data_IF_475445902580
#
_entry.id   IF_475445902580
#
_cell.length_a   1.000
_cell.length_b   1.000
_cell.length_c   1.000
_cell.angle_alpha   90.00
_cell.angle_beta   90.00
_cell.angle_gamma   90.00
#
_symmetry.space_group_name_H-M   'P 1'
#
loop_
_entity.id
_entity.type
_entity.pdbx_description
1 polymer ?
#
# COMPACT_ATOMS: atom_id res chain seq x y z
N UNK A 1 -51.47 26.87 13.89
CA UNK A 1 -51.59 25.83 12.89
C UNK A 1 -49.82 25.05 12.60
N UNK A 2 -49.53 24.63 13.81
CA UNK A 2 -48.02 24.40 13.72
C UNK A 2 -48.03 23.15 14.08
N UNK A 3 -47.35 21.87 13.65
CA UNK A 3 -46.01 21.54 14.18
C UNK A 3 -46.95 19.98 14.79
N UNK A 4 -48.24 19.38 14.26
CA UNK A 4 -47.91 17.79 14.35
C UNK A 4 -47.11 16.92 13.60
N UNK A 5 -46.34 17.36 12.70
CA UNK A 5 -45.23 16.67 11.96
C UNK A 5 -44.32 16.61 12.88
N UNK A 6 -43.43 17.68 13.77
CA UNK A 6 -42.57 17.58 14.01
C UNK A 6 -42.87 16.79 15.51
N UNK A 7 -43.91 16.43 15.96
CA UNK A 7 -43.99 15.39 17.17
C UNK A 7 -43.93 13.61 16.73
N UNK A 8 -44.08 13.39 15.63
CA UNK A 8 -44.24 12.34 14.90
C UNK A 8 -42.97 12.14 14.84
N UNK A 9 -41.94 12.79 14.37
CA UNK A 9 -40.46 12.55 14.16
C UNK A 9 -39.93 12.67 15.46
N UNK A 10 -40.38 13.49 16.13
CA UNK A 10 -39.92 13.08 17.73
C UNK A 10 -40.27 11.71 18.13
N UNK A 11 -41.27 11.07 18.05
CA UNK A 11 -41.72 10.31 18.59
C UNK A 11 -40.89 8.93 18.22
N UNK A 12 -40.81 9.03 16.41
CA UNK A 12 -40.01 7.83 15.41
C UNK A 12 -38.59 7.77 16.24
N UNK A 13 -37.82 9.41 16.41
CA UNK A 13 -36.44 9.18 16.86
C UNK A 13 -36.29 8.73 18.59
N UNK A 14 -37.36 8.96 19.45
CA UNK A 14 -37.70 8.55 20.46
C UNK A 14 -37.29 6.74 20.51
N UNK A 15 -38.60 6.25 19.52
CA UNK A 15 -38.88 4.47 19.55
C UNK A 15 -37.23 4.31 19.14
N UNK A 16 -36.89 5.11 18.13
CA UNK A 16 -35.21 4.28 17.20
C UNK A 16 -34.13 4.29 18.69
N UNK A 17 -33.75 5.74 19.84
CA UNK A 17 -33.38 5.34 20.62
C UNK A 17 -33.67 4.27 21.31
N UNK A 18 -35.06 4.26 22.02
CA UNK A 18 -34.97 3.15 23.05
C UNK A 18 -34.88 1.69 22.34
N UNK A 19 -35.09 1.53 21.15
CA UNK A 19 -34.97 0.30 20.21
C UNK A 19 -33.27 -0.18 20.54
N UNK A 20 -32.35 1.26 19.94
CA UNK A 20 -30.91 1.08 20.17
C UNK A 20 -30.67 0.65 21.44
N UNK A 21 -30.96 1.00 22.44
CA UNK A 21 -31.12 0.61 24.00
C UNK A 21 -31.16 -0.30 24.09
N UNK A 22 -32.21 -0.79 24.18
CA UNK A 22 -32.35 -2.36 24.61
C UNK A 22 -32.09 -3.60 23.63
N UNK A 23 -31.41 -2.98 21.97
CA UNK A 23 -30.46 -3.93 21.67
C UNK A 23 -29.21 -3.80 22.27
N UNK A 24 -28.63 -2.94 22.96
CA UNK A 24 -27.22 -2.54 24.08
C UNK A 24 -27.83 -3.60 24.97
N UNK A 25 -28.72 -3.59 25.56
CA UNK A 25 -28.46 -4.19 27.07
C UNK A 25 -28.81 -5.86 26.69
N UNK A 26 -29.80 -6.33 25.25
CA UNK A 26 -30.18 -7.67 24.96
C UNK A 26 -28.60 -8.33 24.43
N UNK A 27 -27.52 -6.90 23.51
CA UNK A 27 -26.52 -7.40 23.75
C UNK A 27 -25.65 -7.86 24.84
N UNK A 28 -25.53 -7.15 25.68
CA UNK A 28 -24.66 -7.14 27.26
C UNK A 28 -25.04 -8.28 28.39
N UNK A 29 -26.52 -8.40 28.08
CA UNK A 29 -26.90 -10.11 28.64
C UNK A 29 -26.96 -11.20 27.71
N UNK A 30 -26.31 -11.28 26.66
CA UNK A 30 -26.04 -12.43 25.72
C UNK A 30 -24.52 -12.51 25.80
N UNK A 31 -23.55 -11.57 25.96
CA UNK A 31 -22.70 -11.78 26.22
C UNK A 31 -22.29 -12.19 27.58
N UNK A 32 -23.02 -11.58 28.85
CA UNK A 32 -22.93 -12.34 29.96
C UNK A 32 -23.53 -13.84 30.01
N UNK A 33 -24.36 -14.09 29.30
CA UNK A 33 -24.66 -15.51 29.08
C UNK A 33 -23.47 -15.89 28.43
N UNK A 34 -23.36 -16.20 27.36
CA UNK A 34 -22.20 -16.82 26.60
C UNK A 34 -20.80 -16.99 27.52
N UNK A 35 -20.71 -16.01 28.34
CA UNK A 35 -19.35 -15.62 29.89
C UNK A 35 -19.74 -16.99 30.54
N UNK A 36 -21.06 -16.91 31.25
CA UNK A 36 -21.43 -17.80 31.87
C UNK A 36 -21.78 -19.58 31.94
N UNK A 37 -22.22 -19.75 30.17
CA UNK A 37 -22.33 -20.85 29.53
C UNK A 37 -20.54 -21.28 29.19
N UNK A 38 -19.49 -19.87 29.05
CA UNK A 38 -18.36 -20.77 28.71
C UNK A 38 -17.62 -20.88 29.88
N UNK A 39 -18.04 -20.55 31.10
CA UNK A 39 -17.01 -20.98 32.44
C UNK A 39 -17.56 -22.12 33.16
N UNK A 40 -18.95 -22.19 32.29
CA UNK A 40 -19.89 -23.54 32.96
C UNK A 40 -19.15 -24.80 32.17
N UNK A 41 -18.45 -24.87 30.76
CA UNK A 41 -18.32 -25.71 29.94
C UNK A 41 -16.80 -25.94 30.34
N UNK A 42 -15.72 -24.78 31.03
CA UNK A 42 -14.17 -24.87 31.06
C UNK A 42 -14.11 -25.48 32.81
N UNK A 43 -15.00 -26.11 33.51
CA UNK A 43 -14.47 -26.58 34.42
C UNK A 43 -14.56 -28.42 33.74
N UNK A 44 -13.26 -28.97 33.83
CA UNK A 44 -13.07 -29.94 33.75
C UNK A 44 -12.64 -30.48 31.85
N UNK A 45 -11.37 -30.02 31.81
CA UNK A 45 -10.68 -30.28 30.69
C UNK A 45 -9.30 -30.37 31.22
N UNK A 46 -8.34 -30.93 31.70
CA UNK A 46 -6.74 -31.00 32.00
C UNK A 46 -6.13 -30.63 30.88
N UNK A 47 -6.27 -28.88 31.42
CA UNK A 47 -5.70 -27.83 30.52
C UNK A 47 -3.85 -28.00 30.54
N UNK A 48 -3.41 -29.25 29.94
CA UNK A 48 -1.79 -29.24 29.90
C UNK A 48 -1.42 -27.85 29.58
N UNK A 49 -0.47 -27.63 30.50
CA UNK A 49 0.31 -25.65 29.83
C UNK A 49 0.93 -25.59 28.73
N UNK A 50 0.34 -25.23 27.94
CA UNK A 50 0.78 -25.24 26.86
C UNK A 50 2.38 -24.07 26.77
N UNK A 51 3.62 -24.57 26.44
CA UNK A 51 4.79 -24.35 26.16
C UNK A 51 5.41 -23.14 25.21
N UNK A 52 3.87 -22.39 24.69
CA UNK A 52 3.96 -21.08 23.91
C UNK A 52 5.04 -19.96 24.34
N UNK A 53 5.24 -19.84 25.81
CA UNK A 53 5.99 -19.26 26.69
C UNK A 53 7.84 -19.16 26.15
N UNK A 54 7.85 -20.86 25.81
CA UNK A 54 8.93 -21.45 25.69
C UNK A 54 9.59 -21.18 23.62
N UNK A 55 8.37 -20.52 23.17
CA UNK A 55 9.05 -20.67 21.73
C UNK A 55 10.29 -20.18 21.83
N UNK A 56 11.05 -20.72 20.62
CA UNK A 56 12.18 -20.39 20.00
C UNK A 56 12.29 -18.64 19.21
N UNK A 57 13.46 -18.19 19.18
CA UNK A 57 13.60 -16.84 19.29
C UNK A 57 13.03 -16.51 18.14
N UNK A 58 13.55 -17.77 16.88
CA UNK A 58 13.76 -17.65 14.99
C UNK A 58 12.01 -17.46 15.07
N UNK A 59 10.66 -18.43 15.95
CA UNK A 59 9.18 -18.57 15.29
C UNK A 59 8.93 -17.31 15.99
N UNK A 60 9.12 -16.92 17.09
CA UNK A 60 8.89 -15.46 18.02
C UNK A 60 8.57 -14.27 16.70
N UNK A 61 9.91 -14.22 16.22
CA UNK A 61 10.48 -13.04 15.18
C UNK A 61 9.78 -13.60 13.85
N UNK A 62 9.31 -14.39 13.30
CA UNK A 62 8.63 -14.82 12.31
C UNK A 62 7.20 -14.97 12.66
N UNK A 63 6.68 -14.82 13.83
CA UNK A 63 5.45 -14.14 14.36
C UNK A 63 5.35 -12.60 14.07
N UNK A 64 6.31 -12.38 14.93
CA UNK A 64 6.26 -11.27 15.15
C UNK A 64 6.19 -10.19 13.87
N UNK A 65 6.85 -10.37 13.01
CA UNK A 65 7.16 -9.74 11.54
C UNK A 65 5.97 -9.80 10.49
N UNK A 66 4.60 -10.48 10.98
CA UNK A 66 3.20 -11.03 10.68
C UNK A 66 2.44 -9.80 11.35
N UNK A 67 2.71 -9.11 12.53
CA UNK A 67 2.11 -8.34 13.18
C UNK A 67 1.98 -6.61 12.92
N UNK A 68 1.40 -6.08 12.85
CA UNK A 68 0.96 -4.08 13.31
C UNK A 68 1.96 -4.18 14.32
N UNK A 69 2.20 -2.87 14.76
CA UNK A 69 2.53 -1.74 15.61
C UNK A 69 1.92 -2.38 16.28
N UNK A 70 1.04 -2.31 16.87
CA UNK A 70 -0.18 -1.72 17.81
C UNK A 70 -0.43 -3.81 18.38
N UNK A 71 -0.40 -4.78 17.56
CA UNK A 71 -0.37 -5.88 17.60
C UNK A 71 1.07 -6.63 18.53
N UNK A 72 2.46 -6.29 18.00
CA UNK A 72 3.21 -6.57 18.58
C UNK A 72 3.58 -5.98 19.61
N UNK A 73 2.88 -4.52 20.05
CA UNK A 73 2.82 -4.38 21.57
C UNK A 73 2.28 -5.05 22.36
N UNK A 74 0.84 -5.36 22.13
CA UNK A 74 -0.04 -6.25 22.77
C UNK A 74 0.22 -7.52 22.98
N UNK A 75 1.15 -8.42 22.15
CA UNK A 75 1.76 -9.33 22.19
C UNK A 75 3.08 -9.38 23.15
N UNK A 76 3.92 -8.36 22.82
CA UNK A 76 4.88 -8.41 23.63
C UNK A 76 4.27 -8.44 25.51
N UNK A 77 3.20 -7.96 25.65
CA UNK A 77 2.77 -7.98 27.39
C UNK A 77 2.33 -9.42 27.82
N UNK A 78 2.31 -10.15 26.92
CA UNK A 78 2.11 -11.67 27.44
C UNK A 78 2.71 -12.40 28.36
N UNK A 79 4.17 -12.44 28.29
CA UNK A 79 4.89 -12.82 28.85
C UNK A 79 6.87 -12.17 28.77
N UNK A 80 7.47 -12.75 29.56
CA UNK A 80 8.87 -12.30 29.20
C UNK A 80 9.57 -12.79 28.06
N UNK A 81 9.30 -14.09 27.36
CA UNK A 81 9.91 -14.16 26.41
C UNK A 81 9.49 -13.28 25.09
N UNK A 82 7.92 -13.13 24.72
CA UNK A 82 7.22 -12.57 23.54
C UNK A 82 7.95 -11.05 24.50
N UNK A 83 8.15 -10.72 25.23
CA UNK A 83 8.38 -9.17 25.33
C UNK A 83 9.73 -8.72 25.04
N UNK A 84 10.51 -10.21 24.85
CA UNK A 84 11.89 -9.95 23.82
C UNK A 84 11.69 -9.95 22.76
N UNK A 85 11.05 -10.63 22.11
CA UNK A 85 10.74 -10.84 20.65
C UNK A 85 10.42 -9.70 20.31
N UNK A 86 9.56 -8.65 21.10
CA UNK A 86 9.53 -7.23 20.54
C UNK A 86 10.60 -6.41 20.50
N UNK A 87 11.83 -6.61 20.68
CA UNK A 87 13.24 -5.95 20.30
C UNK A 87 13.83 -6.68 19.42
N UNK A 88 13.31 -7.61 19.02
CA UNK A 88 14.59 -8.39 17.86
C UNK A 88 14.28 -7.76 16.30
N UNK A 89 15.40 -7.41 15.76
CA UNK A 89 15.52 -6.95 14.78
C UNK A 89 14.63 -7.33 13.32
N UNK A 90 14.12 -8.31 12.92
CA UNK A 90 13.70 -9.01 11.87
C UNK A 90 11.92 -8.80 12.38
N UNK A 91 11.49 -8.61 13.43
CA UNK A 91 10.54 -8.14 13.89
C UNK A 91 9.71 -6.64 13.34
N UNK A 92 10.82 -5.66 13.33
CA UNK A 92 11.09 -4.23 12.78
C UNK A 92 11.41 -4.35 11.51
N UNK A 93 12.06 -4.91 10.97
CA UNK A 93 12.25 -5.20 9.52
C UNK A 93 11.35 -4.75 7.96
N UNK A 94 10.13 -4.98 8.47
CA UNK A 94 8.61 -4.50 7.93
C UNK A 94 8.00 -3.65 8.70
N UNK A 95 7.79 -2.19 8.01
CA UNK A 95 6.85 -1.21 8.87
C UNK A 95 5.71 -0.75 7.97
N UNK A 96 4.29 -1.06 8.32
CA UNK A 96 2.99 -1.15 8.06
C UNK A 96 2.75 -0.08 9.19
N UNK A 97 2.50 1.15 8.08
CA UNK A 97 1.60 2.42 8.49
C UNK A 97 0.17 2.57 7.98
N UNK A 98 -0.76 2.55 8.95
CA UNK A 98 -1.96 2.06 8.88
C UNK A 98 -2.69 3.57 9.49
N UNK A 99 -3.77 3.30 9.21
CA UNK A 99 -4.87 4.77 10.01
C UNK A 99 -4.15 5.41 11.37
N UNK A 100 -4.37 3.99 12.36
CA UNK A 100 -4.19 4.77 13.93
C UNK A 100 -2.63 4.15 14.60
N UNK A 101 -1.64 4.29 13.28
CA UNK A 101 -0.48 3.58 13.67
C UNK A 101 0.23 4.76 14.56
N UNK A 102 0.45 4.84 15.84
CA UNK A 102 1.42 5.92 16.00
C UNK A 102 0.49 6.49 16.49
N UNK A 103 -0.62 6.58 16.42
CA UNK A 103 -1.60 8.09 17.09
C UNK A 103 -1.98 8.09 18.33
N UNK A 104 -2.61 9.47 18.32
CA UNK A 104 -3.68 9.12 19.81
C UNK A 104 -4.58 10.19 19.63
N UNK A 105 -5.58 9.65 20.66
CA UNK A 105 -7.02 10.17 20.34
C UNK A 105 -7.40 11.37 20.94
N UNK A 106 -7.74 12.54 19.72
CA UNK A 106 -7.56 13.73 20.67
C UNK A 106 -9.12 14.32 19.70
N UNK A 107 -10.10 14.77 20.47
CA UNK A 107 -11.12 15.87 20.36
C UNK A 107 -11.43 16.68 19.49
N UNK A 108 -11.59 16.93 18.45
CA UNK A 108 -11.87 18.16 17.46
C UNK A 108 -13.70 19.34 17.47
N UNK A 109 -13.67 19.91 17.76
CA UNK A 109 -14.89 20.58 17.98
C UNK A 109 -16.07 19.97 16.85
N UNK A 110 -14.93 20.15 15.71
CA UNK A 110 -15.83 20.47 14.74
C UNK A 110 -16.10 19.12 13.62
N UNK A 111 -15.24 18.02 13.85
CA UNK A 111 -14.91 16.75 13.16
C UNK A 111 -14.86 15.53 14.44
N UNK A 112 -15.44 16.05 15.89
CA UNK A 112 -15.74 14.75 17.26
C UNK A 112 -14.32 14.50 17.18
N UNK A 113 -14.18 12.98 17.46
CA UNK A 113 -13.10 12.31 18.30
C UNK A 113 -12.05 11.65 16.91
N UNK A 114 -10.94 12.33 16.79
CA UNK A 114 -10.22 11.97 15.65
C UNK A 114 -8.76 11.14 16.34
N UNK A 115 -8.30 10.50 15.37
CA UNK A 115 -6.79 9.57 15.63
C UNK A 115 -5.80 10.39 15.08
N UNK A 116 -4.57 11.77 15.98
CA UNK A 116 -3.94 12.57 15.28
C UNK A 116 -2.04 11.60 15.66
N UNK A 117 -1.75 11.61 14.60
CA UNK A 117 -0.08 11.02 14.89
C UNK A 117 0.34 11.83 16.17
N UNK A 118 1.01 10.98 16.85
CA UNK A 118 1.57 11.43 17.94
C UNK A 118 3.20 11.47 17.37
N UNK A 119 3.34 12.87 17.53
CA UNK A 119 4.74 13.24 17.36
C UNK A 119 6.41 12.52 18.51
N UNK A 120 5.82 12.53 19.76
CA UNK A 120 6.07 11.86 20.83
C UNK A 120 6.58 10.49 20.50
N UNK A 121 5.95 9.36 20.32
CA UNK A 121 5.49 8.03 20.03
C UNK A 121 6.37 8.26 18.79
N UNK A 122 5.82 8.91 17.71
CA UNK A 122 6.87 8.23 16.32
C UNK A 122 8.44 8.59 16.53
N UNK A 123 8.52 9.64 17.28
CA UNK A 123 9.82 9.91 17.44
C UNK A 123 10.57 8.97 17.98
N UNK A 124 10.23 8.49 19.38
CA UNK A 124 10.62 7.56 19.97
C UNK A 124 11.05 6.28 19.51
N UNK A 125 9.44 6.01 18.20
CA UNK A 125 9.82 4.34 17.85
C UNK A 125 10.80 4.72 16.45
N UNK A 126 10.92 5.71 15.52
CA UNK A 126 12.13 6.06 14.61
C UNK A 126 13.58 6.25 15.08
N UNK A 127 13.46 6.59 15.91
CA UNK A 127 14.50 6.51 17.02
C UNK A 127 15.36 5.09 17.44
N UNK A 128 14.46 3.77 18.00
CA UNK A 128 14.40 2.79 18.19
C UNK A 128 14.94 1.85 17.37
N UNK A 129 13.91 1.75 16.41
CA UNK A 129 13.89 0.83 15.13
C UNK A 129 13.92 1.39 13.49
N UNK A 130 14.17 2.65 13.40
CA UNK A 130 14.19 3.47 12.10
C UNK A 130 15.62 2.99 10.88
N UNK A 131 16.53 2.11 12.04
CA UNK A 131 17.50 1.85 11.09
C UNK A 131 17.71 0.74 11.07
N UNK A 132 16.59 -0.33 11.34
CA UNK A 132 16.22 -1.74 10.89
C UNK A 132 15.53 -2.20 9.74
N UNK A 133 14.91 -0.54 9.79
CA UNK A 133 13.14 -0.94 8.32
C UNK A 133 14.23 -1.16 7.22
N UNK A 134 13.62 -2.25 6.68
CA UNK A 134 14.15 -2.62 5.32
C UNK A 134 12.89 -2.14 4.36
N UNK A 135 11.58 -2.44 4.34
CA UNK A 135 10.20 -2.52 4.17
C UNK A 135 9.15 -1.44 4.70
N UNK A 136 8.90 0.00 4.14
CA UNK A 136 7.61 0.63 4.71
C UNK A 136 6.54 0.61 3.68
N UNK A 137 5.62 0.49 4.09
CA UNK A 137 4.53 0.61 3.25
C UNK A 137 3.56 1.29 4.08
N UNK A 138 3.34 2.06 2.84
CA UNK A 138 1.57 2.53 3.29
C UNK A 138 0.69 2.05 2.75
N UNK A 139 -0.14 1.64 3.92
CA UNK A 139 -1.43 0.58 3.51
C UNK A 139 -1.99 2.54 2.85
N UNK A 140 -3.03 1.63 2.26
CA UNK A 140 -4.38 2.71 1.71
C UNK A 140 -4.75 3.54 3.12
N UNK A 141 -4.55 5.04 3.36
CA UNK A 141 -5.32 5.82 4.36
C UNK A 141 -6.37 6.80 4.31
N UNK A 142 -7.14 7.01 4.94
CA UNK A 142 -7.90 7.86 5.09
C UNK A 142 -7.73 9.36 5.75
N UNK A 143 -6.45 8.80 6.82
CA UNK A 143 -5.58 10.34 7.46
C UNK A 143 -5.00 10.72 6.96
N UNK A 144 -4.97 11.22 5.43
CA UNK A 144 -3.86 11.84 4.70
C UNK A 144 -2.91 13.15 5.71
N UNK A 145 -3.23 13.74 6.48
CA UNK A 145 -2.53 14.19 7.63
C UNK A 145 -1.85 13.65 7.83
N UNK A 146 -2.11 12.12 8.58
CA UNK A 146 -1.32 11.46 9.83
C UNK A 146 0.31 11.05 8.85
N UNK A 147 -0.67 10.33 7.25
CA UNK A 147 0.80 10.19 6.22
C UNK A 147 1.67 11.52 6.48
N UNK A 148 1.25 12.24 6.02
CA UNK A 148 1.79 13.65 5.35
C UNK A 148 2.95 13.58 6.18
N UNK A 149 2.87 13.88 8.08
CA UNK A 149 3.60 14.23 9.20
C UNK A 149 4.37 13.26 9.20
N UNK A 150 3.93 11.84 9.01
CA UNK A 150 4.90 10.72 9.42
C UNK A 150 6.10 10.31 8.50
N UNK A 151 5.55 10.78 6.55
CA UNK A 151 6.64 11.06 5.96
C UNK A 151 7.45 12.20 5.68
N UNK A 152 6.92 13.32 6.48
CA UNK A 152 8.03 14.68 7.19
C UNK A 152 9.18 14.36 8.07
N UNK A 153 8.74 13.57 8.88
CA UNK A 153 9.47 12.76 10.00
C UNK A 153 10.46 11.93 9.62
N UNK A 154 10.21 11.16 8.44
CA UNK A 154 11.19 10.17 8.24
C UNK A 154 12.05 10.95 7.05
N UNK A 155 11.66 11.65 6.67
CA UNK A 155 12.56 12.52 5.66
C UNK A 155 13.89 13.00 6.22
N UNK A 156 13.24 14.22 7.60
CA UNK A 156 14.02 15.08 8.34
C UNK A 156 15.06 14.13 8.90
N UNK A 157 14.95 12.84 9.40
CA UNK A 157 15.78 12.03 10.16
C UNK A 157 16.82 11.65 9.03
N UNK A 158 16.15 10.92 7.99
CA UNK A 158 17.00 10.60 6.96
C UNK A 158 18.32 11.88 6.23
N UNK A 159 17.64 13.13 5.98
CA UNK A 159 18.58 14.37 6.12
C UNK A 159 19.69 14.61 7.16
N UNK A 160 18.80 14.40 8.25
CA UNK A 160 20.19 14.98 9.25
C UNK A 160 21.21 13.73 9.20
N UNK A 161 20.88 12.57 8.75
CA UNK A 161 22.26 11.53 8.95
C UNK A 161 23.08 12.11 7.78
N UNK A 162 22.74 12.42 6.54
CA UNK A 162 23.66 13.15 5.51
C UNK A 162 24.22 13.99 6.17
N UNK A 163 23.83 14.63 6.85
CA UNK A 163 24.07 16.34 7.37
C UNK A 163 25.81 15.96 8.00
N UNK A 164 25.57 14.60 8.73
CA UNK A 164 27.01 14.43 9.70
C UNK A 164 26.73 15.00 10.73
N UNK A 165 25.54 15.39 11.22
CA UNK A 165 25.16 15.31 12.79
C UNK A 165 24.98 14.28 13.64
N UNK A 166 26.19 14.56 14.57
CA UNK A 166 26.56 13.80 15.52
C UNK A 166 25.26 13.34 16.81
N UNK A 167 24.75 13.95 16.93
CA UNK A 167 23.36 14.18 17.90
C UNK A 167 22.33 13.08 17.62
N UNK A 168 22.21 13.01 16.19
CA UNK A 168 21.01 12.74 15.48
C UNK A 168 21.43 11.06 15.04
N UNK A 169 22.76 10.72 14.55
CA UNK A 169 22.69 10.19 13.53
C UNK A 169 22.56 8.46 13.98
N UNK A 170 21.35 8.39 14.22
CA UNK A 170 21.16 6.63 14.14
C UNK A 170 20.54 5.60 12.99
N UNK A 171 21.11 6.11 11.64
CA UNK A 171 20.50 5.47 10.69
C UNK A 171 19.30 5.47 9.76
N UNK A 172 18.61 6.72 10.82
CA UNK A 172 17.16 6.28 10.13
C UNK A 172 16.84 6.50 9.08
N UNK A 173 16.23 5.78 8.17
CA UNK A 173 15.56 5.24 6.60
C UNK A 173 16.82 4.79 5.83
N UNK A 174 18.18 4.82 6.65
CA UNK A 174 18.88 4.39 5.74
C UNK A 174 19.59 3.32 5.13
N UNK A 175 18.66 1.61 5.46
CA UNK A 175 18.31 0.84 5.39
C UNK A 175 17.13 0.45 4.50
N UNK A 176 16.24 1.03 4.26
CA UNK A 176 15.31 1.12 3.66
C UNK A 176 15.22 0.87 2.23
N UNK A 177 14.87 -0.20 1.81
CA UNK A 177 14.92 -1.26 0.52
C UNK A 177 14.07 -0.98 -0.62
N UNK A 178 12.97 -0.63 0.24
CA UNK A 178 11.34 -1.32 -0.13
C UNK A 178 10.66 -0.08 0.03
N UNK A 179 10.12 1.06 -0.72
CA UNK A 179 8.56 1.48 -0.32
C UNK A 179 7.50 1.04 -1.16
N UNK A 180 6.37 1.24 -0.43
CA UNK A 180 5.04 0.81 -1.06
C UNK A 180 3.89 1.72 -0.69
N UNK A 181 3.66 2.31 -1.72
CA UNK A 181 2.42 3.36 -1.63
C UNK A 181 1.04 3.25 -2.55
N UNK A 182 -0.17 2.66 -1.56
CA UNK A 182 -1.38 2.58 -2.56
C UNK A 182 -2.04 3.88 -2.46
N UNK A 183 -2.62 4.81 -3.26
CA UNK A 183 -3.28 5.92 -2.90
C UNK A 183 -5.08 5.63 -2.98
N UNK A 184 -5.34 5.66 -2.01
CA UNK A 184 -7.01 5.35 -2.23
C UNK A 184 -7.54 6.28 -2.57
N UNK A 185 -7.30 6.40 -4.03
CA UNK A 185 -8.11 7.45 -5.42
C UNK A 185 -9.69 7.33 -5.01
N UNK A 186 -10.64 6.34 -4.59
CA UNK A 186 -12.09 5.97 -4.40
C UNK A 186 -12.60 6.49 -3.55
N UNK A 187 -12.19 8.06 -2.81
CA UNK A 187 -13.10 8.17 -1.11
C UNK A 187 -13.87 8.70 -1.75
N UNK A 188 -15.64 7.78 -2.17
CA UNK A 188 -17.05 8.21 -2.61
C UNK A 188 -17.16 8.18 -0.95
N UNK A 189 -17.59 9.63 -0.53
CA UNK A 189 -18.32 9.43 0.61
C UNK A 189 -19.68 9.32 -0.05
N UNK A 190 -20.64 8.44 0.86
CA UNK A 190 -21.97 7.92 -0.08
C UNK A 190 -22.67 8.31 -0.78
N UNK A 191 -22.42 7.68 -2.17
CA UNK A 191 -23.82 8.01 -3.01
C UNK A 191 -23.67 9.08 -4.18
N UNK A 192 -22.05 9.32 -4.68
CA UNK A 192 -22.07 9.83 -5.78
C UNK A 192 -21.33 8.88 -7.05
N UNK A 193 -21.06 9.17 -8.12
CA UNK A 193 -20.68 8.05 -8.68
C UNK A 193 -19.30 8.45 -8.89
N UNK A 194 -18.47 7.32 -9.18
CA UNK A 194 -16.91 6.75 -8.76
C UNK A 194 -15.60 8.09 -9.15
N UNK A 195 -15.78 9.34 -8.69
CA UNK A 195 -15.07 10.55 -8.91
C UNK A 195 -13.79 9.78 -7.96
N UNK A 196 -12.65 9.70 -9.29
CA UNK A 196 -11.29 9.71 -9.06
C UNK A 196 -10.61 10.70 -8.69
N UNK A 197 -9.75 10.82 -7.37
CA UNK A 197 -8.98 11.36 -6.64
C UNK A 197 -7.90 11.15 -6.92
N UNK A 198 -6.65 12.31 -7.21
CA UNK A 198 -5.55 11.92 -7.29
C UNK A 198 -4.54 12.97 -6.33
N UNK A 199 -3.77 12.62 -6.06
CA UNK A 199 -2.41 12.84 -5.45
C UNK A 199 -2.21 14.48 -5.49
N UNK A 200 -1.31 15.40 -4.70
CA UNK A 200 -1.12 16.37 -5.69
C UNK A 200 -0.41 17.58 -4.59
N UNK A 201 -0.32 18.70 -4.71
CA UNK A 201 0.79 19.49 -3.50
C UNK A 201 1.77 19.33 -2.30
N UNK A 202 1.51 19.49 -1.44
CA UNK A 202 1.99 19.47 -0.50
C UNK A 202 2.40 17.59 -0.06
N UNK A 203 1.67 16.91 -0.03
CA UNK A 203 1.49 15.51 -0.20
C UNK A 203 2.67 14.96 -0.89
N UNK A 204 2.43 14.88 -2.60
CA UNK A 204 3.02 14.77 -3.37
C UNK A 204 4.81 15.09 -3.48
N UNK A 205 4.67 16.43 -3.12
CA UNK A 205 5.94 17.00 -2.72
C UNK A 205 6.60 16.08 -1.58
N UNK A 206 5.73 15.24 -0.77
CA UNK A 206 6.62 15.07 0.81
C UNK A 206 6.70 13.61 0.05
N UNK A 207 6.24 12.92 -0.51
CA UNK A 207 6.44 11.70 -1.01
C UNK A 207 7.50 11.80 -1.98
N UNK A 208 7.91 12.87 -2.87
CA UNK A 208 9.18 12.90 -3.78
C UNK A 208 10.26 12.87 -2.57
N UNK A 209 10.02 13.73 -1.60
CA UNK A 209 11.17 13.86 -0.80
C UNK A 209 11.54 13.13 0.26
N UNK A 210 10.45 11.89 0.35
CA UNK A 210 10.96 10.73 0.91
C UNK A 210 11.66 9.34 0.39
N UNK A 211 11.38 9.81 -0.89
CA UNK A 211 11.80 8.91 -2.06
C UNK A 211 13.11 9.17 -2.34
N UNK A 212 13.85 10.21 -2.45
CA UNK A 212 15.06 10.93 -2.68
C UNK A 212 15.90 10.74 -1.64
N UNK A 213 15.25 10.83 -0.58
CA UNK A 213 16.34 10.78 0.86
C UNK A 213 16.12 8.89 1.17
N UNK A 214 15.53 7.96 1.17
CA UNK A 214 15.85 6.65 0.84
C UNK A 214 17.18 6.54 0.75
N UNK A 215 18.43 6.20 1.04
CA UNK A 215 19.75 5.55 0.26
C UNK A 215 19.81 4.52 -0.14
N UNK A 216 19.12 3.23 0.73
CA UNK A 216 19.11 1.92 -0.11
C UNK A 216 18.04 1.14 -1.05
N UNK A 217 16.97 2.53 -1.23
CA UNK A 217 16.03 1.86 -2.04
C UNK A 217 16.54 0.37 -3.65
N UNK A 218 15.75 -0.13 -3.56
CA UNK A 218 15.96 -1.38 -4.28
C UNK A 218 14.62 -1.45 -5.36
N UNK A 219 13.34 -1.07 -4.31
CA UNK A 219 11.77 -1.73 -5.19
C UNK A 219 11.13 0.10 -4.38
N UNK A 220 10.62 0.52 -5.52
CA UNK A 220 9.53 1.28 -5.15
C UNK A 220 8.81 0.87 -6.22
N UNK A 221 7.11 1.03 -5.41
CA UNK A 221 5.83 0.84 -5.50
C UNK A 221 4.67 1.93 -5.23
N UNK A 222 4.36 2.38 -6.53
CA UNK A 222 3.53 3.85 -6.38
C UNK A 222 2.09 3.34 -7.10
N UNK A 223 0.88 2.91 -6.36
CA UNK A 223 -0.36 2.74 -7.20
C UNK A 223 -1.36 3.59 -7.13
N UNK A 224 -2.16 4.24 -7.57
CA UNK A 224 -3.06 4.33 -8.08
C UNK A 224 -2.73 5.98 -7.74
N UNK A 225 -1.88 6.93 -7.88
CA UNK A 225 -2.00 7.89 -7.52
C UNK A 225 -2.70 9.44 -8.39
N UNK A 226 -3.14 8.76 -9.64
CA UNK A 226 -3.92 9.33 -10.51
C UNK A 226 -3.61 11.11 -10.79
N UNK A 227 -2.22 10.95 -11.01
CA UNK A 227 -1.36 12.40 -10.71
C UNK A 227 -2.21 13.51 -12.48
N UNK A 228 -1.92 14.46 -12.23
CA UNK A 228 -2.17 15.03 -14.06
C UNK A 228 -0.75 15.45 -14.42
N UNK A 229 -0.75 15.46 -16.01
CA UNK A 229 0.64 15.52 -16.74
C UNK A 229 1.27 16.02 -16.06
N UNK A 230 1.18 17.37 -15.68
CA UNK A 230 2.61 18.19 -15.14
C UNK A 230 3.23 17.42 -13.74
N UNK A 231 2.80 17.05 -12.65
CA UNK A 231 3.01 16.50 -12.18
C UNK A 231 3.99 15.63 -11.99
N UNK A 232 2.79 14.70 -12.92
CA UNK A 232 3.46 13.12 -13.31
C UNK A 232 5.23 12.88 -13.81
N UNK A 233 5.52 14.35 -14.74
CA UNK A 233 6.75 14.13 -15.48
C UNK A 233 7.76 14.55 -14.36
N UNK A 234 7.30 15.06 -13.26
CA UNK A 234 8.41 15.60 -12.03
C UNK A 234 7.99 14.26 -11.26
N UNK A 235 7.93 13.05 -11.28
CA UNK A 235 7.51 12.31 -10.62
C UNK A 235 8.66 11.50 -9.78
N UNK A 236 9.33 11.23 -10.34
CA UNK A 236 10.75 10.30 -10.04
C UNK A 236 11.89 11.10 -10.60
N UNK A 237 11.98 12.49 -10.53
CA UNK A 237 12.95 13.32 -11.19
C UNK A 237 14.53 12.66 -9.91
N UNK A 238 14.04 12.92 -8.62
CA UNK A 238 15.18 12.69 -7.22
C UNK A 238 15.16 11.35 -7.19
N UNK A 239 14.54 10.28 -7.97
CA UNK A 239 15.07 8.78 -7.21
C UNK A 239 15.69 8.78 -9.07
N UNK A 240 15.34 9.47 -9.67
CA UNK A 240 16.19 9.51 -10.86
C UNK A 240 18.04 9.41 -10.99
N UNK A 241 17.86 10.59 -9.91
CA UNK A 241 19.24 11.10 -9.57
C UNK A 241 19.57 10.06 -8.49
N UNK A 242 19.18 9.84 -7.60
CA UNK A 242 19.73 9.18 -6.31
C UNK A 242 19.54 7.22 -6.21
N UNK A 243 19.13 6.83 -7.62
CA UNK A 243 18.89 5.52 -7.28
C UNK A 243 18.79 4.97 -8.67
N UNK A 244 19.37 5.92 -9.42
CA UNK A 244 19.38 5.33 -11.21
C UNK A 244 20.44 4.03 -11.49
N UNK A 245 21.46 3.48 -10.04
CA UNK A 245 22.21 1.92 -10.27
C UNK A 245 21.56 0.95 -9.11
N UNK A 246 20.54 1.44 -8.35
CA UNK A 246 20.51 0.56 -6.92
C UNK A 246 18.90 0.00 -7.35
N UNK A 247 18.02 0.67 -7.86
CA UNK A 247 16.52 0.37 -8.01
C UNK A 247 16.62 -1.18 -9.26
N UNK A 248 15.70 -1.99 -8.68
CA UNK A 248 15.64 -3.24 -9.30
C UNK A 248 14.40 -3.59 -9.32
N UNK A 249 13.50 -3.10 -8.71
CA UNK A 249 11.75 -3.22 -9.05
C UNK A 249 11.43 -2.15 -8.74
N UNK A 250 10.54 -1.65 -10.15
CA UNK A 250 9.75 -0.26 -10.08
C UNK A 250 8.44 -0.75 -10.68
N UNK A 251 7.11 -0.09 -9.29
CA UNK A 251 5.71 -0.46 -9.77
C UNK A 251 5.26 0.94 -9.96
N UNK A 252 4.74 1.59 -11.29
CA UNK A 252 3.66 2.56 -11.59
C UNK A 252 2.78 1.93 -11.95
N UNK A 253 1.64 1.81 -10.99
CA UNK A 253 0.52 1.39 -11.96
C UNK A 253 -0.57 2.94 -11.26
N UNK A 254 -1.23 2.96 -12.59
CA UNK A 254 -2.29 4.17 -12.66
C UNK A 254 -1.65 5.07 -11.54
N UNK A 255 -0.38 5.60 -12.56
CA UNK A 255 0.19 6.63 -11.61
C UNK A 255 -0.76 8.25 -12.42
N UNK A 256 -0.96 8.33 -13.73
CA UNK A 256 -1.76 9.28 -14.11
C UNK A 256 -3.30 8.95 -14.42
N UNK A 257 -3.75 9.69 -14.68
CA UNK A 257 -5.55 9.41 -15.01
C UNK A 257 -5.90 9.74 -16.17
N UNK A 258 -4.83 9.98 -17.45
CA UNK A 258 -4.90 9.56 -18.75
C UNK A 258 -3.75 9.39 -19.53
N UNK A 259 -3.59 9.15 -20.83
CA UNK A 259 -2.26 9.14 -21.45
C UNK A 259 -1.24 9.61 -21.01
N UNK A 260 0.31 9.27 -20.28
CA UNK A 260 1.20 10.34 -20.34
C UNK A 260 2.25 9.00 -20.26
N UNK A 261 2.95 9.24 -21.28
CA UNK A 261 4.45 8.77 -21.01
C UNK A 261 4.94 8.79 -20.04
N UNK A 262 5.83 8.45 -19.19
CA UNK A 262 6.54 8.21 -17.97
C UNK A 262 8.09 7.65 -18.78
N UNK A 263 8.86 8.48 -19.27
CA UNK A 263 10.17 8.13 -19.43
C UNK A 263 11.27 8.15 -18.70
N UNK A 264 11.06 8.17 -17.20
CA UNK A 264 12.26 7.99 -16.18
C UNK A 264 12.03 6.66 -15.67
N UNK A 265 11.44 5.15 -16.64
CA UNK A 265 11.66 4.01 -16.41
C UNK A 265 12.56 4.08 -17.11
N UNK A 266 13.46 4.37 -18.03
CA UNK A 266 14.12 4.04 -19.30
C UNK A 266 16.16 4.35 -18.46
N UNK A 267 15.73 5.16 -17.42
CA UNK A 267 17.01 5.86 -16.41
C UNK A 267 17.56 4.67 -15.48
N UNK A 268 16.98 3.77 -14.90
CA UNK A 268 17.10 2.94 -14.12
C UNK A 268 17.86 1.23 -14.93
N UNK A 269 19.68 1.67 -14.77
CA UNK A 269 20.48 0.27 -15.04
C UNK A 269 20.01 -0.84 -14.66
N UNK A 270 19.93 -0.85 -13.58
CA UNK A 270 19.86 -2.35 -12.96
C UNK A 270 18.81 -2.59 -12.58
N UNK A 271 17.48 -1.99 -13.48
CA UNK A 271 16.12 -2.57 -13.17
C UNK A 271 15.76 -3.79 -13.87
N UNK A 272 15.52 -4.85 -12.69
CA UNK A 272 15.11 -6.14 -13.36
C UNK A 272 13.57 -6.60 -13.64
N UNK A 273 12.62 -5.67 -13.04
CA UNK A 273 11.52 -6.08 -13.08
C UNK A 273 10.86 -4.23 -13.16
N UNK A 274 9.54 -4.42 -14.13
CA UNK A 274 9.23 -3.11 -14.29
C UNK A 274 7.33 -3.65 -14.46
N UNK A 275 6.62 -3.15 -13.12
CA UNK A 275 4.87 -3.24 -13.12
C UNK A 275 4.69 -1.93 -13.98
N UNK A 276 3.98 -1.83 -15.00
CA UNK A 276 3.41 -0.38 -15.20
C UNK A 276 1.74 -0.60 -15.94
N UNK A 277 1.09 0.95 -15.75
CA UNK A 277 -0.21 0.50 -16.35
C UNK A 277 0.00 1.13 -17.90
N UNK A 278 -0.71 0.57 -18.58
CA UNK A 278 -0.80 0.89 -20.29
C UNK A 278 -1.21 2.59 -20.29
N UNK A 279 -1.42 3.37 -19.89
CA UNK A 279 -1.62 4.33 -20.40
C UNK A 279 0.00 5.33 -19.88
N UNK A 280 0.62 4.26 -18.92
CA UNK A 280 1.81 5.18 -18.66
C UNK A 280 3.25 4.93 -19.49
N UNK A 281 2.78 3.81 -20.70
CA UNK A 281 3.49 3.08 -21.19
C UNK A 281 3.76 3.84 -23.06
N UNK A 282 4.63 3.91 -23.58
CA UNK A 282 4.87 4.62 -24.87
C UNK A 282 5.49 4.13 -25.60
N UNK A 283 6.13 3.93 -27.09
CA UNK A 283 6.94 3.78 -27.84
C UNK A 283 8.25 3.94 -27.58
N UNK A 284 8.49 5.70 -27.14
CA UNK A 284 9.91 6.09 -26.63
C UNK A 284 10.06 5.02 -25.17
N UNK A 285 9.55 4.79 -24.24
CA UNK A 285 9.54 4.09 -23.23
C UNK A 285 9.98 2.55 -23.46
N UNK A 286 9.36 1.73 -24.73
CA UNK A 286 9.85 0.42 -25.08
C UNK A 286 11.20 0.85 -25.59
N UNK A 287 11.67 1.82 -26.28
CA UNK A 287 13.13 2.17 -26.73
C UNK A 287 13.56 2.20 -25.49
N UNK A 288 13.39 2.76 -24.91
CA UNK A 288 14.75 3.23 -23.52
C UNK A 288 14.73 1.71 -22.69
N UNK A 289 13.45 0.79 -22.14
CA UNK A 289 13.27 0.16 -22.03
C UNK A 289 14.40 -1.07 -22.54
N UNK A 290 14.62 -1.01 -23.98
CA UNK A 290 15.22 -2.00 -24.76
C UNK A 290 16.91 -1.37 -24.39
N UNK A 291 17.27 -0.84 -23.77
CA UNK A 291 18.87 -0.56 -23.75
C UNK A 291 18.70 -0.80 -22.39
N UNK A 292 18.08 -1.36 -21.55
CA UNK A 292 18.32 -1.59 -20.01
C UNK A 292 18.40 -3.31 -20.11
N UNK A 293 19.95 -3.62 -19.93
CA UNK A 293 20.04 -4.95 -20.40
C UNK A 293 19.82 -5.92 -18.95
N UNK A 294 19.81 -5.28 -18.35
CA UNK A 294 19.22 -6.35 -17.11
C UNK A 294 17.43 -6.70 -16.51
N UNK A 295 16.74 -5.86 -17.64
CA UNK A 295 15.36 -6.18 -17.59
C UNK A 295 14.91 -7.49 -17.69
N UNK A 296 14.46 -8.00 -17.34
CA UNK A 296 13.92 -9.37 -17.24
C UNK A 296 12.43 -9.57 -17.79
N UNK A 297 11.50 -9.11 -16.71
CA UNK A 297 10.11 -9.08 -16.72
C UNK A 297 9.37 -8.17 -16.86
N UNK A 298 8.41 -7.21 -17.64
CA UNK A 298 7.70 -5.99 -18.14
C UNK A 298 6.33 -6.62 -17.73
N UNK A 299 5.62 -6.40 -16.32
CA UNK A 299 4.11 -6.04 -16.39
C UNK A 299 3.51 -5.16 -16.49
N UNK A 300 2.49 -5.32 -17.54
CA UNK A 300 1.29 -4.54 -18.01
C UNK A 300 -0.18 -4.66 -17.73
N UNK A 301 0.08 -3.89 -16.49
CA UNK A 301 -1.32 -4.23 -15.19
C UNK A 301 -2.21 -3.39 -15.73
N UNK A 302 -3.43 -3.84 -15.72
CA UNK A 302 -4.53 -3.25 -16.27
C UNK A 302 -5.38 -3.16 -14.37
N UNK A 303 -6.14 -2.61 -13.81
CA UNK A 303 -6.75 -3.04 -12.95
C UNK A 303 -8.23 -1.98 -13.16
N UNK A 304 -9.22 -1.92 -12.07
CA UNK A 304 -10.56 -1.19 -12.28
C UNK A 304 -10.81 0.37 -11.97
N UNK A 305 -9.65 1.14 -12.15
CA UNK A 305 -9.52 2.59 -12.15
C UNK A 305 -8.24 2.76 -13.43
N UNK A 306 -7.98 1.41 -14.14
CA UNK A 306 -7.08 1.65 -15.75
C UNK A 306 -8.00 2.68 -16.86
N UNK A 307 -8.00 3.84 -17.12
CA UNK A 307 -8.67 3.93 -18.19
C UNK A 307 -9.24 3.20 -19.69
N UNK A 308 -10.08 2.88 -20.18
CA UNK A 308 -10.95 2.25 -21.37
C UNK A 308 -9.96 2.20 -22.74
N UNK A 309 -10.09 4.11 -22.80
CA UNK A 309 -9.80 4.22 -24.27
C UNK A 309 -8.49 4.44 -24.11
N UNK A 310 -8.07 3.46 -23.96
CA UNK A 310 -6.71 3.46 -24.37
C UNK A 310 -5.56 2.64 -25.25
N UNK A 311 -5.09 3.22 -26.43
CA UNK A 311 -4.37 2.60 -27.54
C UNK A 311 -3.34 2.04 -27.08
N UNK A 312 -3.17 0.93 -27.20
CA UNK A 312 -1.66 -0.15 -27.19
C UNK A 312 -0.80 0.55 -27.89
N UNK A 313 0.75 -0.09 -27.59
CA UNK A 313 1.90 0.50 -27.92
C UNK A 313 1.82 -0.12 -29.31
N UNK A 314 2.54 0.54 -30.47
CA UNK A 314 2.62 -0.03 -31.72
C UNK A 314 3.44 -1.47 -31.92
N UNK A 315 2.96 -2.14 -32.69
CA UNK A 315 3.16 -3.69 -33.35
C UNK A 315 5.18 -3.35 -33.70
N UNK A 316 5.74 -2.30 -34.12
CA UNK A 316 6.76 -2.21 -34.86
C UNK A 316 7.65 -1.76 -33.78
N UNK A 317 7.25 -1.18 -32.21
CA UNK A 317 8.06 -0.94 -31.40
C UNK A 317 8.38 -2.15 -30.79
N UNK A 318 7.09 -2.92 -30.51
CA UNK A 318 7.56 -3.96 -29.76
C UNK A 318 8.96 -4.92 -30.54
N UNK A 319 8.01 -5.20 -31.84
CA UNK A 319 9.45 -6.00 -32.26
C UNK A 319 11.22 -5.71 -32.74
N UNK A 320 10.74 -3.78 -32.60
CA UNK A 320 12.47 -3.45 -32.29
C UNK A 320 12.52 -4.00 -30.94
N UNK A 321 12.02 -3.66 -29.99
CA UNK A 321 12.41 -4.55 -28.45
C UNK A 321 12.62 -6.08 -28.43
N UNK A 322 11.80 -6.68 -28.80
CA UNK A 322 12.13 -8.25 -29.27
C UNK A 322 13.38 -8.29 -29.73
N UNK A 323 13.98 -7.50 -30.55
CA UNK A 323 15.00 -8.15 -31.38
C UNK A 323 16.21 -7.82 -30.66
N UNK A 324 15.74 -6.35 -29.90
CA UNK A 324 17.43 -6.06 -28.92
C UNK A 324 17.13 -6.89 -27.73
N UNK A 325 16.38 -7.41 -27.42
CA UNK A 325 15.85 -8.00 -26.13
C UNK A 325 15.39 -9.60 -26.50
N UNK A 326 15.49 -10.48 -27.00
CA UNK A 326 14.98 -12.01 -27.06
C UNK A 326 14.30 -12.50 -25.82
N UNK A 327 14.90 -12.47 -24.75
CA UNK A 327 14.84 -12.77 -23.08
C UNK A 327 13.76 -12.56 -22.53
N UNK A 328 13.71 -11.04 -22.90
CA UNK A 328 12.38 -10.50 -21.96
C UNK A 328 11.15 -10.99 -21.78
N UNK A 329 10.46 -11.42 -21.05
CA UNK A 329 9.27 -11.58 -20.33
C UNK A 329 8.23 -10.52 -20.67
N UNK A 330 7.33 -10.36 -21.35
CA UNK A 330 6.21 -9.60 -21.21
C UNK A 330 5.05 -10.64 -20.70
N UNK A 331 4.30 -9.70 -19.66
CA UNK A 331 3.19 -9.82 -18.59
C UNK A 331 1.86 -9.41 -18.44
N UNK A 332 0.83 -9.66 -18.97
CA UNK A 332 -0.15 -8.72 -19.05
C UNK A 332 -1.03 -9.42 -18.23
N UNK A 333 -1.58 -7.87 -17.09
CA UNK A 333 -2.61 -8.69 -15.98
C UNK A 333 -3.69 -8.25 -16.04
N UNK A 334 -4.96 -8.45 -15.76
CA UNK A 334 -6.41 -7.50 -15.65
C UNK A 334 -6.85 -8.14 -14.22
N UNK A 335 -6.91 -6.81 -13.34
CA UNK A 335 -7.46 -7.25 -11.69
C UNK A 335 -8.36 -6.17 -11.62
N UNK A 336 -9.61 -6.78 -12.14
CA UNK A 336 -10.80 -6.21 -11.61
C UNK A 336 -12.26 -6.43 -12.02
N UNK A 337 -13.25 -5.86 -11.03
CA UNK A 337 -14.47 -6.16 -10.77
C UNK A 337 -15.17 -6.02 -11.96
N UNK A 338 -14.79 -5.02 -12.79
CA UNK A 338 -15.74 -4.56 -13.67
C UNK A 338 -15.37 -5.42 -14.90
N UNK A 339 -16.56 -5.35 -16.04
CA UNK A 339 -16.28 -5.96 -17.39
C UNK A 339 -15.39 -5.18 -18.09
N UNK A 340 -14.25 -5.32 -18.64
CA UNK A 340 -13.35 -5.05 -18.75
C UNK A 340 -12.43 -5.70 -19.54
N UNK A 341 -11.81 -5.55 -21.30
CA UNK A 341 -11.38 -6.39 -22.12
C UNK A 341 -9.42 -5.97 -21.42
N UNK A 342 -8.73 -6.84 -21.63
CA UNK A 342 -7.19 -6.55 -21.53
C UNK A 342 -7.16 -6.16 -23.10
N UNK A 343 -6.28 -4.98 -22.87
CA UNK A 343 -5.29 -4.04 -23.42
C UNK A 343 -4.40 -4.98 -24.52
N UNK A 344 -4.45 -5.83 -25.78
CA UNK A 344 -3.58 -6.83 -26.21
C UNK A 344 -2.76 -5.55 -26.68
N UNK A 345 -1.16 -6.17 -26.54
CA UNK A 345 -0.16 -5.34 -27.09
C UNK A 345 0.22 -6.70 -27.89
N UNK A 346 0.11 -6.14 -29.32
CA UNK A 346 0.21 -6.71 -30.40
C UNK A 346 1.55 -6.92 -30.91
N UNK A 347 2.49 -7.65 -31.41
CA UNK A 347 3.37 -8.30 -31.55
C UNK A 347 4.58 -7.96 -30.18
N UNK A 348 4.36 -8.26 -29.04
CA UNK A 348 5.02 -8.09 -27.77
C UNK A 348 5.48 -9.67 -27.39
N UNK A 349 6.25 -9.90 -27.25
CA UNK A 349 7.02 -11.23 -26.43
C UNK A 349 5.65 -11.69 -25.41
N UNK A 350 5.05 -12.01 -25.00
CA UNK A 350 3.61 -12.21 -24.22
C UNK A 350 3.94 -13.23 -23.65
N UNK A 351 4.61 -13.64 -22.67
CA UNK A 351 5.37 -14.61 -21.86
C UNK A 351 3.61 -15.51 -20.94
N UNK A 352 3.18 -14.76 -20.54
CA UNK A 352 2.06 -14.80 -19.82
C UNK A 352 1.02 -14.19 -20.02
N UNK A 353 -0.18 -14.65 -19.46
CA UNK A 353 -1.57 -13.41 -19.48
C UNK A 353 -2.44 -13.96 -18.22
N UNK A 354 -2.73 -12.80 -17.33
CA UNK A 354 -3.47 -13.37 -15.91
C UNK A 354 -4.44 -12.62 -16.04
N UNK A 355 -5.62 -12.79 -15.28
CA UNK A 355 -6.84 -12.63 -15.14
C UNK A 355 -7.31 -12.68 -13.63
N UNK A 356 -7.76 -11.83 -13.20
CA UNK A 356 -8.49 -11.59 -11.53
C UNK A 356 -9.36 -10.85 -12.18
N UNK A 357 -10.24 -11.56 -12.61
CA UNK A 357 -11.72 -11.16 -12.78
C UNK A 357 -13.10 -12.05 -12.51
N UNK A 358 -14.29 -11.67 -11.37
CA UNK A 358 -15.21 -12.80 -11.53
C UNK A 358 -16.50 -12.36 -13.09
N UNK A 359 -16.18 -11.83 -13.89
CA UNK A 359 -16.99 -11.38 -15.41
C UNK A 359 -15.94 -12.55 -16.23
N UNK A 360 -15.05 -12.90 -16.48
CA UNK A 360 -14.56 -13.29 -16.94
C UNK A 360 -15.54 -14.33 -18.10
N UNK A 361 -15.80 -13.75 -18.97
CA UNK A 361 -16.57 -14.82 -20.49
C UNK A 361 -15.16 -14.84 -21.33
N UNK A 362 -14.67 -15.48 -20.26
CA UNK A 362 -13.23 -16.56 -21.66
C UNK A 362 -14.19 -17.96 -21.49
N UNK A 363 -14.77 -17.52 -22.71
CA UNK A 363 -15.21 -18.93 -23.82
C UNK A 363 -14.19 -19.61 -24.22
N UNK A 364 -14.07 -20.74 -23.76
CA UNK A 364 -13.43 -22.14 -24.34
C UNK A 364 -13.31 -22.45 -25.91
N UNK A 365 -12.60 -20.96 -26.61
CA UNK A 365 -12.27 -21.26 -28.13
C UNK A 365 -11.45 -22.32 -27.97
N UNK A 366 -11.69 -23.34 -28.40
CA UNK A 366 -10.96 -24.70 -29.09
C UNK A 366 -10.21 -24.17 -30.28
N UNK A 367 -9.11 -23.60 -29.65
CA UNK A 367 -8.01 -23.61 -30.77
C UNK A 367 -8.09 -25.06 -31.88
N UNK A 368 -8.59 -25.09 -32.56
CA UNK A 368 -8.40 -26.43 -33.68
C UNK A 368 -7.82 -25.76 -34.99
N UNK A 369 -6.80 -25.55 -34.46
CA UNK A 369 -5.43 -25.49 -35.65
C UNK A 369 -5.46 -26.39 -36.33
N UNK A 370 -5.93 -26.96 -37.65
CA UNK A 370 -5.16 -28.09 -38.17
C UNK A 370 -3.29 -27.20 -38.66
N UNK A 371 -2.79 -27.60 -39.04
CA UNK A 371 -1.70 -26.93 -40.16
C UNK A 371 -0.74 -25.75 -39.96
#
# INVERSE_FOLDING_TARGET
>A
MGDLDTLFDYEQQYAEFAAAEEAKTWEKEEHERLRREGLAREKEEDFEPSDWDKLPDLVLERIFSYLTVKEKYNASQVCRNWYHAFYYPESWSTFKFEDTTLTRRRFNYYSGWQYTLDHLRTQLCLCSVGNILKHLIFVPQTNFYNLYEFMNMISFYAEQERSGSKEFSRGIGSNVETLSYIFPCNQAYRNQPMELYGTGGKLLATLKRLMGNLCSLRCLQLVDLMLDFGDALHLLDEVCYSHCLTLRRLTLINVTRSKCSLLHIGVFLNLQILEISPQNLSEDGLYLLSEIETLSHLHIIQNKYTPQELTAVSPKAWKQLSKKKPDLQVHLQLVSNLEKGILWQDGAPVASIWYESPKIKVMKRVISGNF
#
